data_IF_991098976866
#
_entry.id   IF_991098976866
#
_cell.length_a   1.000
_cell.length_b   1.000
_cell.length_c   1.000
_cell.angle_alpha   90.00
_cell.angle_beta   90.00
_cell.angle_gamma   90.00
#
_symmetry.space_group_name_H-M   'P 1'
#
loop_
_entity.id
_entity.type
_entity.pdbx_description
1 polymer ?
#
# COMPACT_ATOMS: atom_id res chain seq x y z
N UNK A 1 4.74 -33.32 -5.72
CA UNK A 1 3.53 -32.18 -5.90
C UNK A 1 3.61 -32.13 -8.06
N UNK A 2 2.20 -32.54 -8.20
CA UNK A 2 2.19 -32.76 -9.47
C UNK A 2 1.92 -31.16 -9.91
N UNK A 3 2.23 -30.77 -11.47
CA UNK A 3 2.27 -29.08 -12.05
C UNK A 3 0.87 -28.71 -11.89
N UNK A 4 -0.16 -28.84 -11.69
CA UNK A 4 -1.62 -28.59 -11.39
C UNK A 4 -1.69 -28.17 -10.13
N UNK A 5 -1.32 -28.53 -9.55
CA UNK A 5 -0.72 -28.89 -8.02
C UNK A 5 -0.14 -27.50 -7.16
N UNK A 6 0.86 -27.21 -7.82
CA UNK A 6 1.67 -26.13 -8.01
C UNK A 6 1.65 -24.80 -8.64
N UNK A 7 0.65 -24.80 -9.97
CA UNK A 7 0.02 -24.16 -10.29
C UNK A 7 -1.14 -23.24 -9.37
N UNK A 8 -2.19 -24.13 -8.95
CA UNK A 8 -3.00 -23.93 -7.94
C UNK A 8 -2.46 -23.65 -6.69
N UNK A 9 -1.83 -23.54 -6.28
CA UNK A 9 -1.11 -23.29 -4.47
C UNK A 9 -0.55 -21.81 -5.27
N UNK A 10 0.27 -21.35 -6.48
CA UNK A 10 0.33 -20.07 -6.36
C UNK A 10 -0.27 -19.17 -6.95
N UNK A 11 -1.74 -19.47 -7.71
CA UNK A 11 -2.92 -18.74 -7.88
C UNK A 11 -3.32 -18.40 -6.12
N UNK A 12 -3.47 -19.33 -5.47
CA UNK A 12 -3.74 -19.15 -3.79
C UNK A 12 -3.03 -18.12 -3.33
N UNK A 13 -1.53 -18.23 -3.58
CA UNK A 13 -0.39 -17.29 -2.42
C UNK A 13 -1.19 -15.83 -3.65
N UNK A 14 -1.14 -15.73 -4.49
CA UNK A 14 -1.64 -14.72 -5.13
C UNK A 14 -2.88 -13.98 -4.65
N UNK A 15 -4.00 -14.93 -4.18
CA UNK A 15 -5.02 -14.65 -3.65
C UNK A 15 -4.93 -14.13 -2.21
N UNK A 16 -4.01 -14.90 -1.44
CA UNK A 16 -3.62 -14.07 -0.18
C UNK A 16 -2.92 -12.84 -0.27
N UNK A 17 -2.24 -12.95 -1.12
CA UNK A 17 -1.47 -11.12 -1.39
C UNK A 17 -2.94 -10.29 -1.26
N UNK A 18 -4.00 -10.68 -2.41
CA UNK A 18 -4.73 -9.27 -2.54
C UNK A 18 -5.57 -9.37 -1.62
N UNK A 19 -6.05 -10.23 -0.65
CA UNK A 19 -6.94 -10.17 0.73
C UNK A 19 -5.67 -9.14 1.64
N UNK A 20 -4.25 -9.46 1.30
CA UNK A 20 -3.62 -8.49 2.51
C UNK A 20 -3.51 -7.21 1.92
N UNK A 21 -3.84 -6.80 0.64
CA UNK A 21 -3.60 -5.39 0.52
C UNK A 21 -5.42 -4.93 0.48
N UNK A 22 -5.78 -5.73 0.23
CA UNK A 22 -7.39 -5.04 0.83
C UNK A 22 -7.83 -4.67 2.03
N UNK A 23 -7.28 -5.69 3.03
CA UNK A 23 -7.09 -5.51 4.45
C UNK A 23 -6.09 -4.32 4.91
N UNK A 24 -4.72 -3.82 4.52
CA UNK A 24 -3.90 -3.09 4.50
C UNK A 24 -4.75 -1.89 4.35
N UNK A 25 -5.45 -1.51 2.61
CA UNK A 25 -6.01 -0.28 2.82
C UNK A 25 -7.08 -0.15 3.90
N UNK A 26 -7.39 -0.81 3.91
CA UNK A 26 -8.69 -1.13 5.06
C UNK A 26 -8.51 -0.22 6.80
N UNK A 27 -7.41 -0.81 6.99
CA UNK A 27 -6.79 -0.81 7.88
C UNK A 27 -5.98 1.63 7.86
N UNK A 28 -5.13 1.47 7.00
CA UNK A 28 -4.56 2.42 6.86
C UNK A 28 -5.52 3.47 6.90
N UNK A 29 -6.66 3.57 5.91
CA UNK A 29 -7.86 4.56 5.85
C UNK A 29 -8.41 4.91 7.09
N UNK A 30 -8.36 3.86 8.10
CA UNK A 30 -9.10 3.71 9.26
C UNK A 30 -8.11 4.79 10.26
N UNK A 31 -7.08 4.80 10.25
CA UNK A 31 -6.00 4.84 11.11
C UNK A 31 -5.86 6.38 10.93
N UNK A 32 -5.73 6.92 9.38
CA UNK A 32 -5.84 7.79 8.68
C UNK A 32 -7.22 9.01 9.42
N UNK A 33 -7.76 8.51 9.51
CA UNK A 33 -9.05 9.55 9.59
C UNK A 33 -9.08 9.79 11.39
N UNK A 34 -8.22 9.38 12.61
CA UNK A 34 -8.15 9.64 13.59
C UNK A 34 -6.89 10.45 13.82
N UNK A 35 -6.17 11.04 12.71
CA UNK A 35 -5.29 11.69 12.72
C UNK A 35 -6.02 13.20 12.25
N UNK A 36 -5.28 15.09 13.26
CA UNK A 36 -5.72 15.77 12.79
C UNK A 36 -5.50 16.12 11.45
N UNK A 37 -5.16 15.95 10.12
CA UNK A 37 -4.22 16.26 9.35
C UNK A 37 -5.13 17.64 8.70
N UNK A 38 -4.23 18.92 8.10
CA UNK A 38 -2.40 18.52 8.15
C UNK A 38 -1.83 18.74 9.95
N UNK A 39 -0.56 17.83 9.82
CA UNK A 39 -0.26 17.89 11.26
C UNK A 39 0.85 19.61 11.63
N UNK A 40 0.97 19.87 12.40
CA UNK A 40 2.05 20.93 12.95
C UNK A 40 2.64 20.67 14.07
N UNK A 41 3.75 21.06 14.00
CA UNK A 41 5.08 20.42 15.08
C UNK A 41 4.54 21.12 16.36
N UNK A 42 3.80 22.38 16.53
CA UNK A 42 3.54 22.71 17.67
C UNK A 42 2.34 21.73 18.07
N UNK A 43 1.06 21.48 17.37
CA UNK A 43 0.39 20.45 17.68
C UNK A 43 0.58 18.97 18.37
N UNK A 44 1.83 18.50 17.73
CA UNK A 44 2.57 17.20 18.06
C UNK A 44 3.32 18.08 19.72
N UNK A 45 3.61 19.07 19.99
CA UNK A 45 4.30 18.86 21.06
C UNK A 45 3.36 19.61 22.66
N UNK A 46 2.50 20.61 22.18
CA UNK A 46 1.51 20.14 22.97
C UNK A 46 1.04 18.78 23.44
N UNK A 47 0.88 17.83 22.18
CA UNK A 47 0.28 16.59 22.48
C UNK A 47 1.05 15.51 22.49
N UNK A 48 2.32 15.82 22.82
CA UNK A 48 3.37 15.23 23.07
C UNK A 48 3.04 14.09 24.06
N UNK A 49 2.14 13.28 24.90
CA UNK A 49 1.56 12.32 25.49
C UNK A 49 0.22 11.79 25.21
N UNK A 50 -0.10 12.19 24.12
CA UNK A 50 -1.44 11.50 23.83
C UNK A 50 -1.06 10.63 23.09
N UNK A 51 -1.29 9.28 24.12
CA UNK A 51 -0.94 7.92 23.10
C UNK A 51 -1.95 7.30 22.04
N UNK A 52 -3.26 7.54 21.55
CA UNK A 52 -4.30 7.79 20.49
C UNK A 52 -3.71 7.84 19.20
N UNK A 53 -3.47 9.84 19.30
CA UNK A 53 -2.61 10.20 18.44
C UNK A 53 -1.41 9.62 17.49
N UNK A 54 -0.36 8.79 18.66
CA UNK A 54 1.08 8.24 18.37
C UNK A 54 0.60 6.98 18.29
N UNK A 55 0.10 6.03 18.06
CA UNK A 55 -0.39 5.17 17.65
C UNK A 55 -1.33 5.16 16.26
N UNK A 56 -2.14 6.35 16.35
CA UNK A 56 -2.67 6.40 14.62
C UNK A 56 -1.57 6.91 13.93
N UNK A 57 -0.28 7.71 14.31
CA UNK A 57 0.72 7.95 13.80
C UNK A 57 1.79 7.06 13.43
N UNK A 58 1.87 5.59 14.41
CA UNK A 58 2.96 4.74 14.08
C UNK A 58 1.87 3.82 13.16
N UNK A 59 0.60 3.56 13.41
CA UNK A 59 -0.22 2.44 12.57
C UNK A 59 -0.23 3.14 10.67
N UNK A 60 -0.31 4.68 10.72
CA UNK A 60 -0.25 4.92 9.79
C UNK A 60 0.88 4.77 8.90
N UNK A 61 2.12 4.58 9.26
CA UNK A 61 3.55 4.61 9.08
C UNK A 61 3.50 3.02 8.65
N UNK A 62 3.04 1.91 9.29
CA UNK A 62 3.55 0.79 9.36
C UNK A 62 2.79 0.53 8.10
N UNK A 63 1.33 0.75 7.88
CA UNK A 63 0.25 0.42 7.21
C UNK A 63 0.80 0.78 5.57
N UNK A 64 1.23 2.13 5.79
CA UNK A 64 1.87 2.43 4.49
C UNK A 64 2.76 1.97 3.78
N UNK A 65 4.09 1.57 4.46
CA UNK A 65 4.78 0.84 4.05
C UNK A 65 4.49 -0.85 4.07
N UNK A 66 3.47 -1.47 4.67
CA UNK A 66 3.16 -2.47 4.45
C UNK A 66 2.42 -2.78 3.15
N UNK A 67 1.71 -1.65 2.93
CA UNK A 67 0.74 -1.21 1.56
C UNK A 67 1.66 -1.78 0.26
N UNK A 68 2.79 -1.03 0.29
CA UNK A 68 3.53 -0.57 -1.02
C UNK A 68 4.12 -2.09 -1.25
N UNK A 69 5.05 -2.85 0.39
CA UNK A 69 5.43 -3.87 0.47
C UNK A 69 4.86 -5.43 -0.09
N UNK A 70 3.65 -5.01 0.27
CA UNK A 70 2.58 -6.21 -0.36
C UNK A 70 1.99 -6.31 -1.61
N UNK A 71 1.69 -4.89 -2.39
CA UNK A 71 1.79 -4.62 -3.41
C UNK A 71 3.34 -4.85 -4.77
N UNK A 72 4.28 -4.97 -3.99
CA UNK A 72 5.32 -5.29 -4.94
C UNK A 72 5.23 -6.66 -5.10
N UNK A 73 5.06 -7.31 -3.84
CA UNK A 73 5.14 -8.98 -3.58
C UNK A 73 4.06 -9.52 -4.98
N UNK A 74 3.12 -8.80 -4.75
CA UNK A 74 1.54 -9.38 -5.52
C UNK A 74 2.48 -9.19 -7.09
N UNK A 75 2.53 -7.68 -7.80
CA UNK A 75 3.30 -7.86 -8.99
C UNK A 75 3.96 -8.61 -9.27
N UNK A 76 5.19 -8.91 -8.48
CA UNK A 76 6.30 -9.74 -8.89
C UNK A 76 5.59 -11.41 -8.90
N UNK A 77 4.89 -11.52 -8.26
CA UNK A 77 4.13 -12.71 -8.47
C UNK A 77 2.86 -13.32 -9.03
N UNK A 78 2.46 -12.48 -9.54
CA UNK A 78 1.81 -12.12 -11.01
C UNK A 78 2.27 -12.32 -12.24
N UNK A 79 3.55 -11.92 -12.42
CA UNK A 79 4.72 -12.14 -13.65
C UNK A 79 5.20 -13.34 -13.60
N UNK A 80 5.06 -14.26 -12.18
CA UNK A 80 5.71 -15.70 -12.72
C UNK A 80 4.38 -16.49 -12.81
N UNK A 81 3.29 -16.13 -13.09
CA UNK A 81 1.94 -16.74 -12.80
C UNK A 81 1.66 -16.47 -14.79
N UNK A 82 1.97 -15.60 -14.89
CA UNK A 82 1.29 -15.31 -16.60
C UNK A 82 2.96 -15.41 -17.43
N UNK A 83 3.72 -16.50 -16.74
CA UNK A 83 5.34 -16.95 -17.25
C UNK A 83 6.14 -15.91 -17.81
N UNK A 84 6.21 -14.53 -17.11
CA UNK A 84 6.96 -13.28 -17.83
C UNK A 84 8.00 -13.24 -16.49
N UNK A 85 9.15 -13.26 -17.00
CA UNK A 85 10.42 -13.10 -16.49
C UNK A 85 10.94 -11.52 -15.74
N UNK A 86 11.05 -10.92 -14.56
CA UNK A 86 11.90 -9.99 -14.91
C UNK A 86 13.06 -10.22 -13.96
N UNK A 87 14.36 -9.44 -14.36
CA UNK A 87 15.40 -10.09 -13.83
C UNK A 87 15.48 -8.40 -12.51
N UNK A 88 14.51 -7.59 -12.29
CA UNK A 88 14.87 -6.73 -11.80
C UNK A 88 13.72 -5.99 -10.80
N UNK A 89 13.29 -5.48 -10.14
CA UNK A 89 12.30 -4.91 -9.46
C UNK A 89 11.99 -3.44 -10.54
N UNK A 90 12.65 -3.43 -10.93
CA UNK A 90 12.68 -1.61 -12.14
C UNK A 90 11.91 -2.39 -13.28
N UNK A 91 12.06 -3.50 -13.80
CA UNK A 91 11.57 -3.88 -15.16
C UNK A 91 10.32 -4.52 -14.88
N UNK A 92 9.90 -4.96 -13.04
CA UNK A 92 8.42 -5.23 -12.82
C UNK A 92 7.83 -3.90 -12.91
N UNK A 93 8.09 -2.80 -12.51
CA UNK A 93 7.19 -1.46 -12.16
C UNK A 93 7.21 -1.21 -13.77
N UNK A 94 8.47 -1.15 -14.36
CA UNK A 94 7.70 -0.47 -16.01
C UNK A 94 6.83 -1.77 -16.45
N UNK A 95 6.39 -2.62 -16.56
CA UNK A 95 5.75 -3.53 -16.65
C UNK A 95 4.20 -3.19 -16.52
N UNK A 96 4.32 -2.69 -15.16
CA UNK A 96 2.69 -2.55 -14.39
C UNK A 96 2.42 -1.32 -14.52
N UNK A 97 3.85 -0.07 -15.13
CA UNK A 97 3.24 1.09 -15.35
C UNK A 97 2.74 1.12 -16.94
N UNK A 98 3.29 0.18 -17.55
CA UNK A 98 2.81 -0.19 -18.92
C UNK A 98 1.42 -0.97 -18.95
N UNK A 99 0.94 -1.71 -18.21
CA UNK A 99 -0.67 -1.52 -18.18
C UNK A 99 -1.38 -0.75 -16.92
N UNK A 100 -1.30 0.28 -16.46
CA UNK A 100 -1.66 1.44 -16.16
C UNK A 100 -2.02 1.06 -14.63
N UNK A 101 -1.38 0.12 -14.07
CA UNK A 101 -1.49 -0.65 -12.72
C UNK A 101 -0.59 0.55 -11.65
N UNK A 102 0.80 0.88 -12.07
CA UNK A 102 1.40 2.05 -11.55
C UNK A 102 1.41 3.35 -12.37
N UNK A 103 1.34 4.71 -11.91
CA UNK A 103 1.00 5.47 -12.68
C UNK A 103 2.10 6.12 -13.09
N UNK A 104 3.36 5.87 -12.43
CA UNK A 104 4.83 6.09 -12.93
C UNK A 104 5.41 5.34 -12.12
N UNK A 105 6.93 5.26 -12.46
CA UNK A 105 7.65 4.24 -11.17
C UNK A 105 8.75 5.90 -10.74
N UNK A 106 8.77 6.90 -11.13
CA UNK A 106 8.81 7.89 -10.11
C UNK A 106 8.07 8.14 -8.74
N UNK A 107 6.84 8.42 -9.29
CA UNK A 107 5.44 8.11 -8.14
C UNK A 107 5.90 6.72 -6.95
N UNK A 108 6.18 5.61 -7.72
CA UNK A 108 6.32 4.41 -6.80
C UNK A 108 7.64 4.51 -6.06
N UNK A 109 8.85 4.93 -5.96
CA UNK A 109 10.22 5.67 -5.64
C UNK A 109 10.37 6.77 -4.76
N UNK A 110 9.30 7.44 -5.22
CA UNK A 110 8.66 8.27 -3.73
C UNK A 110 8.17 8.44 -3.17
N UNK A 111 7.13 7.62 -2.79
CA UNK A 111 6.53 6.62 -1.84
C UNK A 111 7.48 5.74 -1.22
N UNK A 112 8.76 5.26 -1.35
CA UNK A 112 9.46 4.21 -0.95
C UNK A 112 10.19 5.36 -0.18
N UNK A 113 10.66 6.13 -0.53
CA UNK A 113 11.80 6.98 -0.38
C UNK A 113 11.06 7.32 0.85
N UNK A 114 10.00 8.24 0.87
CA UNK A 114 8.75 9.04 1.90
C UNK A 114 9.18 8.07 3.33
N UNK A 115 8.53 6.46 2.54
CA UNK A 115 8.80 5.84 3.80
C UNK A 115 9.72 5.31 4.50
N UNK A 116 11.07 5.49 3.98
CA UNK A 116 12.34 5.19 4.38
C UNK A 116 12.73 5.73 5.77
N UNK A 117 12.39 7.23 5.34
CA UNK A 117 12.71 8.42 6.06
C UNK A 117 12.12 7.97 7.47
N UNK A 118 11.27 7.78 7.41
CA UNK A 118 10.43 7.23 8.92
C UNK A 118 11.17 6.22 9.76
N UNK A 119 11.88 5.16 9.28
CA UNK A 119 12.45 4.52 10.20
C UNK A 119 13.87 4.91 10.59
N UNK A 120 13.95 6.12 10.68
CA UNK A 120 15.57 6.63 10.91
C UNK A 120 15.24 7.85 12.18
N UNK A 121 13.89 8.47 12.03
CA UNK A 121 13.75 9.37 13.19
C UNK A 121 12.19 8.97 14.10
N UNK A 122 13.12 8.52 15.34
CA UNK A 122 12.09 8.51 16.61
C UNK A 122 13.18 10.18 17.47
N UNK A 123 12.62 11.41 15.99
CA UNK A 123 12.86 12.69 16.19
C UNK A 123 12.65 13.08 17.50
N UNK A 124 13.28 13.74 18.44
CA UNK A 124 12.21 15.04 19.02
C UNK A 124 11.76 16.17 18.66
N UNK A 125 12.05 16.24 17.23
CA UNK A 125 12.13 17.34 16.14
C UNK A 125 10.49 17.26 15.83
N UNK A 126 9.36 17.57 16.37
CA UNK A 126 7.55 17.49 16.41
C UNK A 126 7.60 18.21 14.70
N UNK A 127 8.19 19.46 14.58
CA UNK A 127 8.24 19.79 12.78
C UNK A 127 8.76 19.06 12.13
N UNK A 128 9.65 18.63 12.02
CA UNK A 128 9.91 17.15 11.07
C UNK A 128 8.60 15.95 10.94
N UNK A 129 8.76 15.37 12.55
CA UNK A 129 7.61 14.52 12.38
C UNK A 129 6.25 14.57 11.53
N UNK A 130 6.04 15.68 11.85
CA UNK A 130 4.59 16.96 11.24
C UNK A 130 4.97 16.80 9.62
N UNK A 131 5.76 17.13 9.27
CA UNK A 131 6.12 17.26 7.73
C UNK A 131 6.93 15.76 7.18
N UNK A 132 7.38 14.99 7.95
CA UNK A 132 6.90 13.28 7.60
C UNK A 132 5.96 12.93 7.11
N UNK A 133 5.14 12.76 7.86
CA UNK A 133 3.59 12.17 7.98
C UNK A 133 2.67 13.23 6.99
N UNK A 134 2.53 14.20 7.19
CA UNK A 134 1.92 14.92 5.99
C UNK A 134 2.31 14.68 4.82
N UNK A 135 3.70 14.27 4.60
CA UNK A 135 4.15 14.30 3.10
C UNK A 135 3.56 12.45 3.12
N UNK A 136 3.21 11.33 3.75
CA UNK A 136 2.58 10.04 4.05
C UNK A 136 1.48 10.51 3.66
N UNK A 137 0.40 10.95 4.28
CA UNK A 137 -0.83 11.55 3.97
C UNK A 137 -1.10 11.71 2.89
N UNK A 138 -0.47 12.81 2.32
CA UNK A 138 -0.41 13.26 0.71
C UNK A 138 -0.30 12.30 0.06
N UNK A 139 0.86 10.77 -0.49
CA UNK A 139 1.03 10.14 -0.89
C UNK A 139 -0.31 8.99 -0.84
N UNK A 140 -0.63 8.82 0.46
CA UNK A 140 -2.12 7.48 0.39
C UNK A 140 -2.58 7.68 -0.88
N UNK A 141 -3.43 8.62 -0.94
CA UNK A 141 -4.52 8.44 -2.39
C UNK A 141 -3.92 7.71 -3.05
N UNK A 142 -2.90 7.86 -4.33
CA UNK A 142 -2.24 7.12 -4.90
C UNK A 142 -1.63 6.07 -4.65
N UNK A 143 -1.23 5.27 -3.75
CA UNK A 143 -1.02 3.97 -2.63
C UNK A 143 -2.08 3.61 -3.20
N UNK A 144 -3.17 3.77 -2.79
CA UNK A 144 -4.69 3.40 -2.42
C UNK A 144 -4.77 2.78 -4.00
N UNK A 145 -4.79 4.04 -5.02
CA UNK A 145 -5.28 4.15 -6.35
C UNK A 145 -4.49 3.01 -6.82
N UNK A 146 -3.06 2.75 -6.88
CA UNK A 146 -2.51 1.89 -7.07
C UNK A 146 -2.77 0.29 -6.83
N UNK A 147 -3.18 0.24 -5.69
CA UNK A 147 -3.86 -1.12 -4.86
C UNK A 147 -5.23 -1.12 -5.80
N UNK A 148 -6.22 -0.56 -5.76
CA UNK A 148 -7.63 -0.66 -6.51
C UNK A 148 -6.68 -1.31 -8.26
N UNK A 149 -6.28 -0.58 -8.71
CA UNK A 149 -6.03 -0.64 -10.17
C UNK A 149 -5.08 -2.41 -10.16
N UNK A 150 -4.00 -2.44 -9.27
CA UNK A 150 -3.79 -3.76 -9.02
C UNK A 150 -4.56 -4.87 -9.09
N UNK A 151 -5.44 -4.88 -7.77
CA UNK A 151 -6.70 -5.63 -7.76
C UNK A 151 -7.50 -5.90 -8.67
N UNK A 152 -8.32 -4.97 -9.20
CA UNK A 152 -8.72 -4.64 -10.79
C UNK A 152 -7.90 -5.66 -11.67
N UNK A 153 -6.58 -5.14 -12.23
CA UNK A 153 -5.89 -6.11 -12.98
C UNK A 153 -5.52 -7.61 -13.03
N UNK A 154 -5.69 -7.69 -11.51
CA UNK A 154 -5.43 -9.54 -11.39
C UNK A 154 -6.81 -10.30 -11.83
N UNK A 155 -8.06 -9.65 -11.35
CA UNK A 155 -9.11 -9.98 -11.46
C UNK A 155 -9.53 -10.23 -12.79
N UNK A 156 -9.26 -8.91 -13.88
CA UNK A 156 -9.27 -9.08 -15.18
C UNK A 156 -8.42 -9.67 -16.31
N UNK A 157 -6.99 -9.97 -15.82
CA UNK A 157 -6.07 -10.44 -16.78
C UNK A 157 -5.53 -11.94 -16.20
N UNK A 158 -5.89 -12.47 -14.65
CA UNK A 158 -5.63 -14.08 -14.37
C UNK A 158 -6.60 -14.08 -13.58
N UNK A 159 -8.29 -13.37 -13.63
CA UNK A 159 -9.15 -14.43 -12.90
C UNK A 159 -8.86 -14.69 -11.34
N UNK A 160 -8.14 -13.59 -10.77
CA UNK A 160 -8.21 -14.24 -9.38
C UNK A 160 -8.40 -12.97 -8.73
N UNK A 161 -9.24 -12.96 -7.77
CA UNK A 161 -9.53 -12.37 -6.62
C UNK A 161 -9.06 -12.79 -5.44
N UNK A 162 -9.49 -11.89 -4.06
CA UNK A 162 -9.00 -12.14 -2.47
C UNK A 162 -9.29 -13.66 -2.27
N UNK A 163 -8.96 -14.22 -1.34
CA UNK A 163 -9.05 -15.50 -0.40
C UNK A 163 -10.33 -15.54 -0.13
N UNK A 164 -11.30 -14.17 0.59
CA UNK A 164 -12.15 -14.37 1.40
C UNK A 164 -12.42 -12.76 1.07
N UNK A 165 -13.60 -12.63 1.37
CA UNK A 165 -14.22 -10.90 1.40
C UNK A 165 -14.80 -9.77 2.10
N UNK A 166 -14.26 -10.65 3.32
CA UNK A 166 -14.34 -9.69 4.43
C UNK A 166 -14.15 -8.40 4.42
N UNK A 167 -12.96 -8.09 3.57
CA UNK A 167 -12.95 -6.33 2.91
C UNK A 167 -13.18 -5.99 1.68
N UNK A 168 -13.73 -6.48 1.09
CA UNK A 168 -14.02 -6.28 -0.75
C UNK A 168 -14.80 -5.38 -0.94
N UNK A 169 -16.06 -5.06 -0.04
CA UNK A 169 -16.61 -4.22 -0.04
C UNK A 169 -16.11 -2.64 0.48
N UNK A 170 -15.72 -2.45 1.52
CA UNK A 170 -15.14 -1.41 2.19
C UNK A 170 -13.31 -0.74 1.12
N UNK A 171 -12.70 -2.09 1.11
CA UNK A 171 -11.83 -1.47 0.01
C UNK A 171 -12.51 -0.71 -1.29
N UNK A 172 -13.44 -1.36 -1.88
CA UNK A 172 -14.14 -0.83 -2.88
C UNK A 172 -14.58 0.32 -3.21
N UNK A 173 -14.90 0.86 -1.66
CA UNK A 173 -15.47 1.93 -1.15
C UNK A 173 -14.86 3.30 -0.87
N UNK A 174 -13.45 2.96 -0.16
CA UNK A 174 -12.07 3.15 -0.29
C UNK A 174 -11.97 4.08 -1.71
N UNK A 175 -11.56 2.82 -2.75
CA UNK A 175 -11.41 3.18 -3.60
C UNK A 175 -11.87 4.69 -4.40
N UNK A 176 -12.92 3.99 -4.64
CA UNK A 176 -14.15 4.93 -5.51
C UNK A 176 -13.86 6.35 -4.65
N UNK A 177 -13.91 6.69 -3.34
CA UNK A 177 -14.03 8.32 -2.59
C UNK A 177 -12.48 8.47 -2.86
N UNK A 178 -11.23 7.75 -3.36
CA UNK A 178 -10.13 8.24 -3.64
C UNK A 178 -9.97 8.52 -5.05
N UNK A 179 -10.83 7.92 -5.81
CA UNK A 179 -10.89 8.07 -7.75
C UNK A 179 -11.05 9.83 -7.94
N UNK A 180 -11.99 10.10 -6.99
CA UNK A 180 -13.08 11.78 -7.21
C UNK A 180 -11.75 13.00 -6.92
#
# INVERSE_FOLDING_TARGET
MSTPQLLQDQRQHLAGLIEAIQRCVYFLDSSARDVPWPLSGEHLDTHKKDNALFEALAAVNERFAKLQDSLGAAMRHSLILSGEQADSFIKVLALFEKQGVVSSIEAWQLARTARNLAAHDYETDYHRVAEHFNTLHSLMPEQMAMAARFVAYSADKLGIGPLGNDFANEFAQIATLRSQ
#
